data_IF_699644067232
#
_entry.id   IF_699644067232
#
_cell.length_a   1.000
_cell.length_b   1.000
_cell.length_c   1.000
_cell.angle_alpha   90.00
_cell.angle_beta   90.00
_cell.angle_gamma   90.00
#
_symmetry.space_group_name_H-M   'P 1'
#
loop_
_entity.id
_entity.type
_entity.pdbx_description
1 polymer ?
#
# COMPACT_ATOMS: atom_id res chain seq x y z
N UNK A 1 -2.29 -3.96 -16.50
CA UNK A 1 -3.62 -3.59 -15.22
C UNK A 1 -3.96 -4.11 -13.87
N UNK A 2 -3.84 -3.10 -12.67
CA UNK A 2 -3.71 -3.16 -11.42
C UNK A 2 -4.86 -4.42 -11.12
N UNK A 3 -6.04 -3.93 -11.41
CA UNK A 3 -6.87 -4.86 -10.71
C UNK A 3 -7.37 -6.33 -11.10
N UNK A 4 -6.45 -6.86 -12.06
CA UNK A 4 -6.28 -8.17 -12.88
C UNK A 4 -5.16 -8.67 -12.55
N UNK A 5 -3.67 -7.66 -11.88
CA UNK A 5 -2.70 -8.68 -11.68
C UNK A 5 -2.62 -8.55 -10.01
N UNK A 6 -3.19 -8.00 -9.04
CA UNK A 6 -3.35 -8.12 -7.89
C UNK A 6 -3.43 -9.45 -7.31
N UNK A 7 -4.94 -9.23 -7.33
CA UNK A 7 -5.49 -10.74 -6.34
C UNK A 7 -4.72 -12.21 -7.04
N UNK A 8 -4.26 -11.95 -8.39
CA UNK A 8 -3.44 -12.90 -8.81
C UNK A 8 -2.23 -13.48 -8.43
N UNK A 9 -1.42 -12.36 -8.15
CA UNK A 9 0.13 -11.99 -8.04
C UNK A 9 0.27 -12.89 -6.50
N UNK A 10 -1.26 -12.12 -5.98
CA UNK A 10 -0.87 -12.12 -4.55
C UNK A 10 -1.63 -14.40 -4.24
N UNK A 11 -2.41 -14.56 -4.76
CA UNK A 11 -2.96 -15.74 -4.96
C UNK A 11 -1.93 -16.75 -5.14
N UNK A 12 -1.23 -16.61 -6.30
CA UNK A 12 0.17 -17.43 -6.18
C UNK A 12 1.47 -17.24 -5.46
N UNK A 13 1.64 -16.45 -5.02
CA UNK A 13 2.66 -15.99 -3.97
C UNK A 13 2.28 -16.56 -2.28
N UNK A 14 0.91 -17.15 -2.25
CA UNK A 14 0.44 -17.48 -1.15
C UNK A 14 -0.35 -16.33 -0.21
N UNK A 15 -0.03 -15.29 -0.62
CA UNK A 15 -0.55 -14.06 0.48
C UNK A 15 -1.90 -14.48 0.74
N UNK A 16 -2.02 -13.86 1.97
CA UNK A 16 -3.48 -14.29 2.88
C UNK A 16 -4.39 -12.90 2.79
N UNK A 17 -3.68 -11.67 3.24
CA UNK A 17 -4.15 -10.30 2.88
C UNK A 17 -3.87 -9.58 2.26
N UNK A 18 -4.57 -9.01 1.11
CA UNK A 18 -3.80 -8.25 0.09
C UNK A 18 -4.49 -6.54 0.54
N UNK A 19 -3.39 -6.25 0.49
CA UNK A 19 -3.54 -4.69 1.44
C UNK A 19 -3.29 -3.56 -0.05
N UNK A 20 -4.47 -2.39 -0.41
CA UNK A 20 -4.69 -1.56 -1.05
C UNK A 20 -5.06 -0.18 -0.53
N UNK A 21 -5.18 0.73 -1.16
CA UNK A 21 -5.67 2.01 -0.84
C UNK A 21 -7.28 2.12 -0.62
N UNK A 22 -8.26 2.73 0.17
CA UNK A 22 -9.79 2.98 -0.23
C UNK A 22 -10.26 3.20 -1.19
N UNK A 23 -9.74 3.49 -2.26
CA UNK A 23 -10.20 4.05 -3.81
C UNK A 23 -10.19 2.56 -4.52
N UNK A 24 -9.58 1.31 -4.12
CA UNK A 24 -10.13 0.24 -4.58
C UNK A 24 -11.51 -0.66 -3.49
N UNK A 25 -11.87 0.04 -2.99
CA UNK A 25 -13.06 -0.52 -2.29
C UNK A 25 -14.09 -1.08 -3.29
N UNK A 26 -14.13 -0.23 -4.24
CA UNK A 26 -15.18 -0.28 -5.73
C UNK A 26 -15.13 -1.50 -6.08
N UNK A 27 -13.70 -1.84 -6.35
CA UNK A 27 -13.60 -2.96 -7.51
C UNK A 27 -13.36 -4.78 -6.24
N UNK A 28 -13.57 -4.63 -5.05
CA UNK A 28 -13.15 -5.37 -4.19
C UNK A 28 -14.43 -6.76 -5.15
N UNK A 29 -15.37 -6.24 -5.46
CA UNK A 29 -16.33 -7.93 -6.33
C UNK A 29 -15.15 -8.15 -7.61
N UNK A 30 -14.61 -7.14 -8.38
CA UNK A 30 -13.79 -7.78 -9.75
C UNK A 30 -12.68 -8.22 -8.89
N UNK A 31 -11.63 -8.33 -7.65
CA UNK A 31 -10.77 -8.55 -7.13
C UNK A 31 -11.24 -9.76 -6.68
N UNK A 32 -12.76 -10.07 -6.30
CA UNK A 32 -12.81 -11.68 -5.85
C UNK A 32 -13.12 -12.53 -6.76
N UNK A 33 -14.50 -12.18 -8.13
CA UNK A 33 -14.30 -12.65 -9.06
C UNK A 33 -12.84 -13.31 -10.11
N UNK A 34 -11.36 -12.73 -9.94
CA UNK A 34 -10.66 -12.61 -11.09
C UNK A 34 -9.48 -14.22 -9.95
N UNK A 35 -9.88 -13.86 -8.67
CA UNK A 35 -8.94 -14.97 -7.35
C UNK A 35 -10.10 -16.29 -7.83
N UNK A 36 -11.65 -16.45 -7.60
CA UNK A 36 -11.85 -17.49 -7.79
C UNK A 36 -12.02 -17.76 -9.30
N UNK A 37 -11.69 -17.33 -10.37
CA UNK A 37 -11.06 -17.54 -11.57
C UNK A 37 -9.77 -18.59 -11.15
N UNK A 38 -9.18 -18.20 -10.63
CA UNK A 38 -7.61 -18.62 -10.83
C UNK A 38 -7.57 -19.86 -9.94
N UNK A 39 -8.48 -19.48 -8.87
CA UNK A 39 -8.90 -20.87 -7.93
C UNK A 39 -9.81 -22.47 -8.49
N UNK A 40 -10.50 -21.88 -9.51
CA UNK A 40 -11.08 -22.93 -10.20
C UNK A 40 -10.60 -23.37 -11.74
N UNK A 41 -10.38 -24.95 -10.77
CA UNK A 41 -9.58 -25.56 -11.61
C UNK A 41 -8.10 -25.98 -11.14
N UNK A 42 -7.85 -25.87 -9.72
CA UNK A 42 -6.63 -25.89 -9.02
C UNK A 42 -7.05 -26.63 -7.33
N UNK A 43 -6.60 -27.81 -7.41
CA UNK A 43 -6.65 -28.43 -5.26
C UNK A 43 -5.65 -27.62 -4.93
N UNK A 44 -5.34 -26.42 -5.33
CA UNK A 44 -4.71 -25.25 -4.48
C UNK A 44 -5.32 -25.31 -2.43
N UNK A 45 -4.46 -25.46 -1.58
CA UNK A 45 -5.27 -25.22 -0.09
C UNK A 45 -6.36 -23.90 -0.05
N UNK A 46 -7.07 -24.00 0.97
CA UNK A 46 -7.81 -23.36 1.27
C UNK A 46 -7.42 -21.79 1.34
N UNK A 47 -6.23 -21.53 0.49
CA UNK A 47 -5.45 -20.20 1.08
C UNK A 47 -6.39 -19.16 0.38
N UNK A 48 -7.46 -18.65 0.19
CA UNK A 48 -7.97 -17.66 -0.88
C UNK A 48 -7.43 -16.31 -0.33
N UNK A 49 -6.81 -15.20 -0.69
CA UNK A 49 -6.42 -13.89 -0.32
C UNK A 49 -7.89 -13.69 0.04
N UNK A 50 -8.01 -12.23 0.63
CA UNK A 50 -8.82 -11.49 0.79
C UNK A 50 -8.39 -9.91 0.72
N UNK A 51 -9.19 -8.93 -0.12
CA UNK A 51 -8.66 -7.66 -0.18
C UNK A 51 -8.99 -7.10 0.99
N UNK A 52 -7.99 -6.15 1.80
CA UNK A 52 -8.31 -5.30 2.64
C UNK A 52 -7.78 -3.52 2.25
N UNK A 53 -8.85 -2.76 2.70
CA UNK A 53 -8.71 -1.27 2.13
C UNK A 53 -7.71 -0.29 3.39
N UNK A 54 -7.18 0.76 3.63
CA UNK A 54 -6.66 1.18 4.32
C UNK A 54 -6.43 2.23 3.89
N UNK A 55 -6.77 3.38 5.12
CA UNK A 55 -7.03 5.08 4.82
C UNK A 55 -5.44 5.94 4.27
N UNK A 56 -5.72 6.58 3.66
CA UNK A 56 -4.34 7.46 2.98
C UNK A 56 -3.84 8.44 4.74
N UNK A 57 -2.76 8.11 5.12
CA UNK A 57 -2.26 8.84 6.16
C UNK A 57 -1.90 10.53 5.27
N UNK A 58 -2.42 11.27 6.05
CA UNK A 58 -2.40 12.75 5.55
C UNK A 58 -1.61 13.28 6.97
N UNK A 59 -1.07 13.64 6.83
CA UNK A 59 0.21 14.57 7.53
C UNK A 59 -0.08 16.11 7.62
N UNK A 60 -0.48 16.71 9.04
CA UNK A 60 -0.77 18.50 8.56
C UNK A 60 1.04 19.09 8.41
N UNK A 61 0.77 20.12 7.75
CA UNK A 61 2.31 20.42 7.06
C UNK A 61 3.22 19.97 6.12
N UNK A 62 2.46 18.83 5.73
CA UNK A 62 3.82 17.85 5.18
C UNK A 62 2.93 17.89 3.80
N UNK A 63 4.00 18.26 2.70
CA UNK A 63 3.67 17.32 1.79
C UNK A 63 4.07 16.14 1.08
N UNK A 64 3.07 15.16 0.74
CA UNK A 64 2.75 13.88 0.63
C UNK A 64 2.57 13.80 -1.03
N UNK A 65 2.51 14.60 -1.64
CA UNK A 65 2.69 14.34 -3.45
C UNK A 65 4.00 14.08 -3.82
N UNK A 66 4.00 13.00 -4.70
CA UNK A 66 5.20 12.41 -4.91
C UNK A 66 5.88 13.63 -6.15
N UNK A 67 4.59 14.49 -7.06
CA UNK A 67 5.35 15.38 -7.53
C UNK A 67 5.96 16.81 -7.08
N UNK A 68 5.48 16.93 -6.05
CA UNK A 68 6.07 18.13 -5.34
C UNK A 68 7.44 18.04 -4.52
N UNK A 69 7.06 16.68 -3.95
CA UNK A 69 8.40 15.74 -3.38
C UNK A 69 9.85 16.03 -4.48
N UNK A 70 9.10 15.38 -5.68
CA UNK A 70 10.25 15.21 -6.81
C UNK A 70 10.75 16.88 -7.04
N UNK A 71 9.99 17.53 -7.36
CA UNK A 71 10.90 19.17 -7.20
C UNK A 71 11.66 19.42 -6.22
N UNK A 72 10.89 19.56 -5.14
CA UNK A 72 12.76 19.25 -3.73
C UNK A 72 13.58 18.61 -4.05
N UNK A 73 13.83 17.71 -4.59
CA UNK A 73 14.85 16.67 -5.21
C UNK A 73 15.86 17.20 -6.33
N UNK A 74 14.76 17.76 -7.48
CA UNK A 74 15.17 18.37 -8.63
C UNK A 74 16.15 19.93 -8.62
N UNK A 75 15.85 20.59 -7.46
CA UNK A 75 15.96 21.74 -7.32
C UNK A 75 16.92 21.62 -6.36
N UNK A 76 17.65 20.79 -5.80
CA UNK A 76 18.69 20.15 -5.00
C UNK A 76 18.13 20.87 -3.27
N UNK A 77 16.74 21.30 -2.74
CA UNK A 77 16.49 21.88 -1.85
C UNK A 77 16.94 20.33 -0.45
N UNK A 78 16.86 19.63 -0.85
CA UNK A 78 17.20 18.38 -0.24
C UNK A 78 18.22 17.14 -0.76
N UNK A 79 19.19 16.55 -0.08
CA UNK A 79 19.97 15.73 -0.52
C UNK A 79 19.40 14.51 -1.18
N UNK A 80 18.47 14.21 -1.18
CA UNK A 80 17.46 13.19 -2.31
C UNK A 80 16.31 12.67 -1.60
N UNK A 81 16.10 11.50 -2.19
CA UNK A 81 14.78 10.49 -1.59
C UNK A 81 14.83 10.46 -0.20
N UNK A 82 15.93 9.66 0.34
CA UNK A 82 16.46 9.61 1.73
C UNK A 82 16.93 10.73 2.14
N UNK A 83 16.92 11.83 2.26
CA UNK A 83 16.78 13.15 2.94
C UNK A 83 15.95 12.89 4.06
N UNK A 84 16.29 12.92 5.78
CA UNK A 84 15.57 12.70 6.63
C UNK A 84 14.31 13.78 6.95
N UNK A 85 14.61 15.15 5.65
CA UNK A 85 13.09 15.88 6.02
C UNK A 85 12.16 15.46 4.66
N UNK A 86 12.05 14.05 4.21
CA UNK A 86 11.85 13.86 2.77
C UNK A 86 10.22 12.60 3.75
N UNK A 87 9.33 12.52 3.72
CA UNK A 87 8.22 11.61 4.10
C UNK A 87 8.15 10.52 3.21
N UNK A 88 9.55 9.76 3.18
CA UNK A 88 9.28 8.12 2.73
C UNK A 88 10.14 7.02 3.42
N UNK A 89 9.61 6.26 2.67
CA UNK A 89 9.97 4.61 3.43
C UNK A 89 11.30 4.52 3.49
N UNK A 90 12.33 5.00 2.92
CA UNK A 90 13.28 5.43 2.82
C UNK A 90 14.34 5.77 4.58
N UNK A 91 13.61 6.54 5.02
CA UNK A 91 13.63 7.08 6.55
C UNK A 91 13.08 6.00 7.34
N UNK A 92 13.57 5.71 8.44
CA UNK A 92 12.90 4.79 10.03
C UNK A 92 11.63 4.62 10.16
N UNK A 93 11.03 3.86 9.65
CA UNK A 93 9.26 4.60 10.15
C UNK A 93 9.35 5.32 11.26
N UNK A 94 10.34 4.71 12.39
CA UNK A 94 10.48 5.10 14.05
C UNK A 94 10.40 6.34 14.46
N UNK A 95 10.47 7.35 13.72
CA UNK A 95 9.98 8.69 14.30
C UNK A 95 8.46 9.31 13.53
N UNK A 96 7.90 8.63 13.03
CA UNK A 96 6.66 9.07 12.24
C UNK A 96 5.89 7.66 12.94
N UNK A 97 5.93 6.72 12.94
CA UNK A 97 5.22 5.49 13.75
C UNK A 97 5.50 5.63 15.22
N UNK A 98 6.57 6.07 15.64
CA UNK A 98 6.63 6.42 17.55
C UNK A 98 5.44 7.07 18.35
N UNK A 99 4.99 8.33 17.28
CA UNK A 99 4.15 9.33 17.37
C UNK A 99 2.97 8.88 17.42
N UNK A 100 2.39 8.39 16.54
CA UNK A 100 1.37 7.49 15.64
C UNK A 100 0.53 6.50 16.31
N UNK A 101 1.89 5.07 16.75
CA UNK A 101 1.37 4.14 17.64
C UNK A 101 0.76 3.76 18.52
N UNK A 102 0.93 4.81 19.39
CA UNK A 102 0.47 4.71 21.02
C UNK A 102 -0.96 5.14 20.92
N UNK A 103 -1.37 5.49 19.75
CA UNK A 103 -2.92 6.16 19.83
C UNK A 103 -4.34 5.09 19.07
N UNK A 104 -3.12 4.65 18.10
CA UNK A 104 -3.99 3.46 17.53
C UNK A 104 -4.40 1.90 18.67
N UNK A 105 -3.57 1.63 19.07
CA UNK A 105 -3.70 0.61 20.23
C UNK A 105 -4.12 0.91 21.72
N UNK A 106 -5.01 1.98 21.84
CA UNK A 106 -5.62 2.20 23.19
C UNK A 106 -7.37 2.00 22.91
#
# INVERSE_FOLDING_TARGET
MYDFAHGQSDFFEGVTHSLCTLEFVVHRPLYDLFVDWVKDGKDLDDNRPHQYEFNKLNLSYTLMSKRNLLILVKEGLVNGWDDPRMPTIAHPPQRIFSGIYPQVYR
#
